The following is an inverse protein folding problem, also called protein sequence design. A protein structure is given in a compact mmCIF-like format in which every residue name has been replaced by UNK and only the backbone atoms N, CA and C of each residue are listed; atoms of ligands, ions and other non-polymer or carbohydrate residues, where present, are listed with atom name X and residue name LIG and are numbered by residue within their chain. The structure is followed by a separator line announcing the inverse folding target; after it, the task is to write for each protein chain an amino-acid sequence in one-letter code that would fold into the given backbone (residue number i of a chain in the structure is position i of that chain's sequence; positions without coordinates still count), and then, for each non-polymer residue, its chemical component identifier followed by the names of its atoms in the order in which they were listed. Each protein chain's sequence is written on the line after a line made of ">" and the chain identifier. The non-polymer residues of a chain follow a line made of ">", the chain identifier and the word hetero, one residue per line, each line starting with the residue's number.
data_IF_223083568936
#
_entry.id   IF_223083568936
#
_cell.length_a   1.000
_cell.length_b   1.000
_cell.length_c   1.000
_cell.angle_alpha   90.00
_cell.angle_beta   90.00
_cell.angle_gamma   90.00
#
_symmetry.space_group_name_H-M   'P 1'
#
loop_
_entity.id
_entity.type
_entity.pdbx_description
1 polymer ?
#
# COMPACT_ATOMS: atom_id res chain seq x y z
N UNK A 1 -39.05 -4.92 -12.13
CA UNK A 1 -38.58 -4.17 -12.68
C UNK A 1 -38.02 -2.94 -11.46
N UNK A 2 -38.15 -3.18 -10.51
CA UNK A 2 -37.69 -2.00 -9.50
C UNK A 2 -36.51 -2.66 -8.80
N UNK A 3 -36.36 -3.94 -8.74
CA UNK A 3 -35.48 -4.30 -8.20
C UNK A 3 -33.67 -4.76 -9.40
N UNK A 4 -34.10 -4.17 -10.44
CA UNK A 4 -33.36 -4.27 -11.32
C UNK A 4 -32.88 -2.62 -11.42
N UNK A 5 -33.56 -2.13 -10.96
CA UNK A 5 -33.00 -0.65 -11.01
C UNK A 5 -32.17 0.07 -9.50
N UNK A 6 -32.43 -0.72 -8.55
CA UNK A 6 -31.92 -0.87 -7.27
C UNK A 6 -30.25 -1.35 -7.57
N UNK A 7 -29.97 -2.59 -8.33
CA UNK A 7 -29.06 -3.32 -8.60
C UNK A 7 -28.03 -2.41 -9.26
N UNK A 8 -28.56 -1.78 -10.53
CA UNK A 8 -27.62 -1.11 -11.52
C UNK A 8 -27.26 0.58 -10.82
N UNK A 9 -27.94 1.38 -9.81
CA UNK A 9 -27.59 2.25 -9.35
C UNK A 9 -26.48 2.04 -7.69
N UNK A 10 -26.51 0.19 -7.17
CA UNK A 10 -25.68 0.15 -6.44
C UNK A 10 -24.14 -0.10 -6.88
N UNK A 11 -24.34 -0.89 -8.29
CA UNK A 11 -22.72 -0.84 -9.26
C UNK A 11 -22.41 0.24 -9.94
N UNK A 12 -23.36 1.13 -10.35
CA UNK A 12 -23.04 3.14 -10.60
C UNK A 12 -21.81 3.88 -9.23
N UNK A 13 -22.38 3.24 -7.90
CA UNK A 13 -21.99 3.74 -6.91
C UNK A 13 -20.72 3.11 -6.77
N UNK A 14 -20.68 2.00 -6.75
CA UNK A 14 -19.56 1.68 -6.38
C UNK A 14 -18.48 1.67 -7.58
N UNK A 15 -18.84 1.95 -8.80
CA UNK A 15 -17.54 2.42 -9.48
C UNK A 15 -17.12 3.68 -9.43
N UNK A 16 -17.98 4.38 -9.68
CA UNK A 16 -17.29 6.25 -8.69
C UNK A 16 -16.76 6.05 -7.33
N UNK A 17 -16.30 5.41 -6.33
CA UNK A 17 -15.71 5.17 -5.40
C UNK A 17 -14.40 4.53 -5.46
N UNK A 18 -14.21 3.75 -6.77
CA UNK A 18 -12.67 3.82 -7.37
C UNK A 18 -11.84 4.89 -7.79
N UNK A 19 -12.39 5.68 -8.54
CA UNK A 19 -12.12 6.74 -9.26
C UNK A 19 -11.54 7.61 -8.35
N UNK A 20 -11.14 8.15 -7.13
CA UNK A 20 -10.77 8.68 -6.24
C UNK A 20 -9.11 8.86 -6.47
N UNK A 21 -8.60 7.90 -6.34
CA UNK A 21 -6.91 7.56 -6.62
C UNK A 21 -6.01 8.46 -7.60
N UNK A 22 -5.61 9.64 -7.23
CA UNK A 22 -4.62 10.46 -7.67
C UNK A 22 -3.13 10.16 -7.79
N UNK A 23 -2.57 10.74 -8.81
CA UNK A 23 -0.82 10.52 -8.86
C UNK A 23 -0.28 11.63 -8.09
N UNK A 24 0.64 11.45 -6.80
CA UNK A 24 1.45 12.63 -6.11
C UNK A 24 2.82 12.29 -7.06
N UNK A 25 2.94 14.13 -6.96
CA UNK A 25 4.28 14.11 -7.39
C UNK A 25 5.21 13.96 -6.65
N UNK A 26 6.45 13.33 -6.64
CA UNK A 26 7.25 13.21 -5.94
C UNK A 26 7.88 13.38 -4.97
N UNK A 27 8.03 14.87 -5.35
CA UNK A 27 8.31 16.34 -4.01
C UNK A 27 7.64 16.71 -3.12
N UNK A 28 5.93 16.46 -3.33
CA UNK A 28 5.08 16.32 -2.41
C UNK A 28 5.08 15.02 -1.74
N UNK A 29 5.55 14.07 -2.14
CA UNK A 29 5.41 12.56 -0.80
C UNK A 29 6.09 12.90 -0.07
N UNK A 30 7.28 13.94 0.78
CA UNK A 30 7.66 14.13 1.44
C UNK A 30 7.06 15.10 2.65
N UNK A 31 5.74 15.48 1.76
CA UNK A 31 4.55 15.72 3.08
C UNK A 31 3.93 14.83 3.60
N UNK A 32 3.70 13.51 3.12
CA UNK A 32 2.49 12.61 3.60
C UNK A 32 3.55 11.45 3.87
N UNK A 33 4.73 11.49 3.71
CA UNK A 33 5.62 10.54 4.26
C UNK A 33 5.70 10.11 5.61
N UNK A 34 5.06 9.38 6.51
CA UNK A 34 5.46 9.01 8.22
C UNK A 34 7.05 8.58 7.86
N UNK A 35 7.38 8.63 8.97
CA UNK A 35 9.06 8.04 9.74
C UNK A 35 9.09 6.76 9.16
N UNK A 36 8.18 5.82 9.21
CA UNK A 36 7.87 4.56 8.97
C UNK A 36 7.76 4.10 7.53
N UNK A 37 7.27 4.81 6.64
CA UNK A 37 6.99 4.92 5.26
C UNK A 37 8.78 4.53 4.54
N UNK A 38 9.94 4.92 5.20
CA UNK A 38 10.56 4.77 4.79
C UNK A 38 11.24 3.03 4.42
N UNK A 39 11.46 2.33 3.38
CA UNK A 39 11.55 1.20 2.58
C UNK A 39 13.34 1.00 3.45
N UNK A 40 13.07 1.31 4.42
CA UNK A 40 14.72 0.78 5.60
C UNK A 40 14.09 0.27 6.98
N UNK A 41 14.64 -0.89 6.63
CA UNK A 41 14.78 -1.42 8.19
C UNK A 41 15.19 -1.01 9.07
N UNK A 42 14.74 -0.43 10.06
CA UNK A 42 15.42 0.35 11.61
C UNK A 42 16.72 -0.84 11.99
N UNK A 43 17.50 -0.32 12.73
CA UNK A 43 18.25 -1.04 12.85
C UNK A 43 18.23 -2.78 14.19
N UNK A 44 17.30 -2.18 14.78
CA UNK A 44 16.23 -3.24 15.55
C UNK A 44 15.21 -4.30 15.11
N UNK A 45 14.67 -3.83 14.37
CA UNK A 45 14.28 -4.40 13.06
C UNK A 45 14.46 -5.77 12.67
N UNK A 46 15.64 -5.78 12.25
CA UNK A 46 16.20 -6.41 11.24
C UNK A 46 16.12 -7.88 11.65
N UNK A 47 16.75 -8.42 12.73
CA UNK A 47 16.12 -9.58 13.60
C UNK A 47 14.49 -9.99 13.85
N UNK A 48 13.61 -9.11 13.89
CA UNK A 48 12.27 -9.62 13.64
C UNK A 48 11.84 -9.90 12.19
N UNK A 49 12.41 -9.29 11.07
CA UNK A 49 11.98 -9.02 10.05
C UNK A 49 12.82 -10.85 9.52
N UNK A 50 13.93 -10.79 9.90
CA UNK A 50 14.77 -11.98 9.46
C UNK A 50 13.92 -13.58 10.03
N UNK A 51 12.94 -13.30 10.98
CA UNK A 51 12.38 -13.86 11.88
C UNK A 51 11.09 -14.11 11.29
N UNK A 52 10.42 -13.53 11.07
CA UNK A 52 9.04 -13.23 9.81
C UNK A 52 9.73 -13.69 8.42
N UNK A 53 10.56 -13.18 7.52
CA UNK A 53 10.76 -13.84 6.89
C UNK A 53 10.96 -15.26 6.29
N UNK A 54 11.94 -16.21 7.23
CA UNK A 54 12.65 -17.54 7.81
C UNK A 54 10.99 -18.19 8.22
N UNK A 55 10.18 -18.03 8.98
CA UNK A 55 9.28 -18.56 9.52
C UNK A 55 7.54 -18.47 8.53
N UNK A 56 7.21 -17.50 7.93
CA UNK A 56 6.45 -16.97 7.49
C UNK A 56 6.21 -16.24 6.19
N UNK A 57 7.57 -16.55 5.49
CA UNK A 57 8.39 -16.45 3.78
C UNK A 57 7.82 -14.51 3.87
N UNK A 58 7.34 -13.43 4.54
CA UNK A 58 7.24 -12.47 4.62
C UNK A 58 8.40 -11.79 3.78
N UNK A 59 7.96 -10.72 2.74
CA UNK A 59 8.64 -10.33 1.30
C UNK A 59 8.00 -8.92 1.26
N UNK A 60 8.47 -7.56 1.86
CA UNK A 60 7.99 -6.44 1.02
C UNK A 60 8.53 -5.39 1.47
N UNK A 61 8.49 -4.70 1.20
CA UNK A 61 9.09 -3.10 2.06
C UNK A 61 10.31 -2.61 2.43
N UNK A 62 11.26 -3.84 2.30
CA UNK A 62 12.68 -3.50 2.96
C UNK A 62 13.64 -2.79 2.35
N UNK A 63 13.21 -2.16 1.19
CA UNK A 63 13.94 -1.47 0.17
C UNK A 63 15.44 -2.30 -0.40
N UNK A 64 15.89 -3.86 -0.28
CA UNK A 64 17.15 -4.67 -0.33
C UNK A 64 16.17 -5.38 -0.89
N UNK A 65 16.93 -6.78 -1.27
CA UNK A 65 16.35 -7.87 -2.09
C UNK A 65 16.22 -8.39 -2.21
N UNK A 66 15.35 -8.56 -0.90
CA UNK A 66 14.18 -10.09 -0.46
C UNK A 66 12.94 -8.94 -0.10
N UNK A 67 12.64 -7.58 -0.71
CA UNK A 67 11.17 -6.91 -0.65
C UNK A 67 11.65 -5.48 -1.21
N UNK A 68 10.81 -5.16 -2.02
CA UNK A 68 10.59 -4.34 -2.78
C UNK A 68 9.09 -4.05 -2.51
N UNK A 69 8.99 -2.39 -2.07
CA UNK A 69 7.83 -1.33 -2.10
C UNK A 69 7.12 -1.11 -3.22
N UNK A 70 6.32 -0.39 -3.39
CA UNK A 70 5.86 0.12 -4.37
C UNK A 70 5.97 2.03 -4.77
N UNK A 71 7.35 1.63 -3.51
CA UNK A 71 8.48 3.34 -3.48
C UNK A 71 7.04 4.95 -3.32
N UNK A 72 6.23 4.32 -2.08
CA UNK A 72 5.26 5.72 -2.22
C UNK A 72 6.10 6.77 -1.26
N UNK A 73 7.31 6.65 -0.78
CA UNK A 73 8.64 7.68 -0.65
C UNK A 73 9.01 8.41 -1.86
#
# INVERSE_FOLDING_TARGET
>A
MKFYCWLCAALLLAVISLASCTTVKEYQKNKINDSEMALSARKVEKTEMSFQSYREGASGANGGKTGGGCGCN
#
